data_IF_689996270600
#
_entry.id   IF_689996270600
#
_cell.length_a   1.000
_cell.length_b   1.000
_cell.length_c   1.000
_cell.angle_alpha   90.00
_cell.angle_beta   90.00
_cell.angle_gamma   90.00
#
_symmetry.space_group_name_H-M   'P 1'
#
loop_
_entity.id
_entity.type
_entity.pdbx_description
1 polymer ?
#
# COMPACT_ATOMS: atom_id res chain seq x y z
N UNK A 1 2.87 12.45 10.99
CA UNK A 1 1.88 11.44 11.72
C UNK A 1 2.75 10.45 12.26
N UNK A 2 1.89 9.45 12.53
CA UNK A 2 2.50 8.44 13.11
C UNK A 2 3.03 6.95 12.52
N UNK A 3 4.14 6.88 12.47
CA UNK A 3 4.42 5.78 11.68
C UNK A 3 4.79 4.19 12.34
N UNK A 4 4.60 3.10 11.73
CA UNK A 4 5.00 2.22 12.36
C UNK A 4 5.88 1.62 13.37
N UNK A 5 6.18 1.72 14.50
CA UNK A 5 7.71 2.18 15.59
C UNK A 5 8.16 0.44 15.06
N UNK A 6 7.81 -0.33 14.77
CA UNK A 6 8.16 -1.62 15.22
C UNK A 6 9.21 -2.18 13.91
N UNK A 7 10.40 -2.56 14.78
CA UNK A 7 11.44 -3.06 13.83
C UNK A 7 12.25 -1.65 12.73
N UNK A 8 12.20 -0.05 13.26
CA UNK A 8 12.65 0.94 12.52
C UNK A 8 14.32 0.35 11.76
N UNK A 9 15.12 -0.36 12.28
CA UNK A 9 16.39 -1.07 11.40
C UNK A 9 15.89 -1.73 10.15
N UNK A 10 14.65 -2.03 9.83
CA UNK A 10 14.09 -2.42 8.38
C UNK A 10 14.26 -1.68 7.71
N UNK A 11 13.98 -0.30 8.04
CA UNK A 11 13.72 0.81 7.02
C UNK A 11 14.93 0.92 6.81
N UNK A 12 15.56 -0.01 5.39
CA UNK A 12 17.07 0.38 5.01
C UNK A 12 17.20 0.47 3.63
N UNK A 13 15.36 0.78 2.74
CA UNK A 13 15.86 0.61 1.42
C UNK A 13 15.28 2.18 0.95
N UNK A 14 16.10 3.20 0.34
CA UNK A 14 15.79 4.31 -0.16
C UNK A 14 14.77 4.74 -0.89
N UNK A 15 13.83 5.70 -1.11
CA UNK A 15 13.20 5.66 -1.67
C UNK A 15 13.78 6.99 -2.64
N UNK A 16 12.97 7.39 -3.90
CA UNK A 16 13.52 8.69 -4.93
C UNK A 16 13.36 10.05 -3.89
N UNK A 17 12.32 9.80 -2.99
CA UNK A 17 12.57 11.21 -1.92
C UNK A 17 13.31 11.13 -0.62
N UNK A 18 14.10 9.90 -0.04
CA UNK A 18 14.90 10.11 0.64
C UNK A 18 14.36 9.46 2.08
N UNK A 19 12.94 8.67 2.04
CA UNK A 19 12.68 8.13 2.76
C UNK A 19 12.47 6.67 2.58
N UNK A 20 13.09 6.02 3.48
CA UNK A 20 13.44 4.41 3.94
C UNK A 20 12.34 4.02 4.34
N UNK A 21 12.70 2.90 3.34
CA UNK A 21 11.42 1.83 3.48
C UNK A 21 11.48 0.24 3.39
N UNK A 22 11.15 -0.71 3.87
CA UNK A 22 11.68 -1.64 4.36
C UNK A 22 11.62 -2.95 3.17
N UNK A 23 11.64 -2.95 1.69
CA UNK A 23 12.07 -3.84 0.82
C UNK A 23 12.10 -3.07 -0.52
N UNK A 24 12.59 -3.74 -1.01
CA UNK A 24 12.43 -3.16 -2.84
C UNK A 24 11.22 -3.03 -3.71
N UNK A 25 10.34 -4.13 -2.89
CA UNK A 25 8.74 -3.86 -3.81
C UNK A 25 8.41 -2.42 -3.00
N UNK A 26 8.50 -2.44 -2.58
CA UNK A 26 7.53 -1.10 -1.26
C UNK A 26 8.29 -0.20 -1.88
N UNK A 27 9.58 -0.14 -2.41
CA UNK A 27 10.18 1.19 -3.00
C UNK A 27 9.46 1.66 -4.32
N UNK A 28 9.42 -0.01 -4.95
CA UNK A 28 9.07 0.48 -6.41
C UNK A 28 7.43 0.91 -6.00
N UNK A 29 6.61 0.61 -5.35
CA UNK A 29 5.50 1.08 -5.32
C UNK A 29 5.39 2.14 -4.45
N UNK A 30 5.99 2.93 -4.16
CA UNK A 30 6.42 4.09 -3.56
C UNK A 30 7.12 5.27 -4.73
N UNK A 31 7.40 5.07 -5.52
CA UNK A 31 8.40 5.42 -6.47
C UNK A 31 7.11 5.81 -7.45
N UNK A 32 6.09 4.86 -7.81
CA UNK A 32 5.07 5.14 -8.70
C UNK A 32 4.20 5.60 -7.88
N UNK A 33 3.56 5.73 -6.44
CA UNK A 33 2.94 6.11 -6.22
C UNK A 33 3.17 7.89 -6.54
N UNK A 34 4.92 8.25 -6.10
CA UNK A 34 4.89 9.55 -6.40
C UNK A 34 4.85 9.93 -7.94
N UNK A 35 5.21 9.10 -8.94
CA UNK A 35 5.26 8.89 -9.94
C UNK A 35 3.92 9.60 -10.67
N UNK A 36 3.30 9.28 -9.95
CA UNK A 36 1.32 9.62 -10.33
C UNK A 36 0.85 10.37 -9.78
N UNK A 37 1.89 10.81 -9.02
CA UNK A 37 1.28 12.57 -8.19
C UNK A 37 -0.03 11.93 -7.10
N UNK A 38 0.21 10.77 -6.59
CA UNK A 38 -1.52 10.91 -5.78
C UNK A 38 -0.15 10.91 -4.43
N UNK A 39 -1.09 11.75 -3.47
CA UNK A 39 -0.42 12.22 -2.27
C UNK A 39 -0.66 10.77 -1.44
N UNK A 40 -0.15 10.76 -0.15
CA UNK A 40 0.11 8.78 0.32
C UNK A 40 1.15 9.08 1.38
N UNK A 41 0.85 8.20 2.58
CA UNK A 41 1.48 8.13 3.56
C UNK A 41 1.96 6.91 4.06
N UNK A 42 3.87 6.73 3.73
CA UNK A 42 4.12 5.23 4.57
C UNK A 42 3.62 4.81 5.61
N UNK A 43 3.39 3.88 5.73
CA UNK A 43 3.33 2.88 7.24
C UNK A 43 2.38 3.94 8.19
N UNK A 44 1.11 4.63 7.75
CA UNK A 44 0.55 5.76 8.45
C UNK A 44 -0.06 4.71 9.47
N UNK A 45 -0.27 5.29 10.99
CA UNK A 45 -1.08 4.43 11.96
C UNK A 45 -2.44 4.78 11.42
N UNK A 46 -3.44 3.57 11.64
CA UNK A 46 -4.69 3.86 11.49
C UNK A 46 -5.21 2.53 12.78
N UNK A 47 -6.53 3.12 13.31
CA UNK A 47 -7.00 2.42 14.22
C UNK A 47 -8.47 1.70 13.69
N UNK A 48 -8.40 1.19 13.60
CA UNK A 48 -9.52 0.04 13.11
C UNK A 48 -10.83 -0.62 14.58
N UNK A 49 -12.06 -0.53 14.51
CA UNK A 49 -12.78 -1.28 15.49
C UNK A 49 -12.37 -2.62 15.48
N UNK A 50 -12.07 -3.36 16.79
CA UNK A 50 -11.88 -4.99 16.79
C UNK A 50 -10.50 -5.28 16.82
N UNK A 51 -9.94 -4.03 16.85
CA UNK A 51 -8.36 -4.55 16.24
C UNK A 51 -7.60 -4.60 17.60
N UNK A 52 -6.98 -5.35 18.12
CA UNK A 52 -6.49 -4.72 19.93
C UNK A 52 -4.92 -3.87 19.26
N UNK A 53 -4.57 -3.62 18.30
CA UNK A 53 -3.25 -2.98 17.82
C UNK A 53 -3.66 -2.30 16.93
N UNK A 54 -3.64 -0.81 16.58
CA UNK A 54 -3.12 -0.31 15.16
C UNK A 54 -2.36 -1.29 14.34
N UNK A 55 -3.63 -0.79 13.14
CA UNK A 55 -2.85 -1.11 12.00
C UNK A 55 -1.95 -0.18 11.00
N UNK A 56 -1.19 -0.69 10.46
CA UNK A 56 -0.39 0.49 9.63
C UNK A 56 -0.13 -0.10 8.51
N UNK A 57 -1.10 0.11 7.30
CA UNK A 57 -1.42 -0.12 6.20
C UNK A 57 0.16 0.19 5.10
N UNK A 58 0.63 -0.35 4.12
CA UNK A 58 1.99 0.06 3.55
C UNK A 58 1.69 0.70 3.15
N UNK A 59 1.07 1.49 2.45
CA UNK A 59 0.56 2.91 1.99
C UNK A 59 -0.95 3.37 1.60
N UNK A 60 -1.25 4.63 2.49
CA UNK A 60 -2.42 5.28 2.99
C UNK A 60 -2.75 6.50 1.34
N UNK A 61 -3.70 6.36 0.70
CA UNK A 61 -3.53 7.21 -0.45
C UNK A 61 -4.64 7.86 -0.64
N UNK A 62 -4.62 9.24 -1.15
CA UNK A 62 -5.56 10.10 -0.99
C UNK A 62 -5.77 10.50 -2.39
N UNK A 63 -7.00 9.76 -2.99
CA UNK A 63 -7.18 10.06 -4.20
C UNK A 63 -7.65 12.00 -4.65
N UNK A 64 -7.19 12.70 -5.63
CA UNK A 64 -7.47 13.83 -4.79
C UNK A 64 -8.19 14.82 -5.73
N UNK A 65 -9.01 13.54 -6.64
CA UNK A 65 -10.01 13.85 -7.64
C UNK A 65 -11.22 14.66 -6.26
N UNK A 66 -11.57 13.54 -5.78
CA UNK A 66 -12.74 13.70 -4.35
C UNK A 66 -12.20 13.54 -3.27
N UNK A 67 -10.68 13.65 -2.61
CA UNK A 67 -10.58 13.31 -1.47
C UNK A 67 -10.96 12.05 -0.63
N UNK A 68 -11.15 10.76 -1.38
CA UNK A 68 -11.02 9.75 -1.02
C UNK A 68 -9.96 9.11 -0.58
N UNK A 69 -10.18 8.22 0.30
CA UNK A 69 -8.95 7.49 0.82
C UNK A 69 -8.90 5.99 0.75
N UNK A 70 -7.63 5.52 0.50
CA UNK A 70 -7.30 4.07 -0.47
C UNK A 70 -6.39 3.65 0.64
N UNK A 71 -6.19 2.32 1.04
CA UNK A 71 -5.28 1.26 2.00
C UNK A 71 -4.88 0.59 0.75
N UNK A 72 -3.29 0.46 0.79
CA UNK A 72 -2.55 -0.44 -0.16
C UNK A 72 -1.93 -1.31 0.84
N UNK A 73 -2.08 -2.85 0.79
CA UNK A 73 -1.24 -3.67 1.13
C UNK A 73 -0.76 -4.67 -0.22
N UNK A 74 1.30 -5.02 0.26
CA UNK A 74 1.80 -5.69 0.14
C UNK A 74 1.80 -7.20 0.02
N UNK A 75 1.91 -7.99 -0.32
CA UNK A 75 2.39 -9.35 0.07
C UNK A 75 3.24 -10.21 -0.53
N UNK A 76 4.25 -9.90 -0.12
CA UNK A 76 5.56 -11.04 -0.56
C UNK A 76 5.17 -12.55 0.29
N UNK A 77 5.57 -13.23 -0.56
CA UNK A 77 5.84 -14.76 -0.35
C UNK A 77 5.60 -15.37 0.91
N UNK A 78 6.33 -14.91 1.90
CA UNK A 78 6.44 -15.29 3.17
C UNK A 78 5.15 -14.65 4.21
N UNK A 79 4.36 -14.32 3.38
CA UNK A 79 3.06 -13.69 4.20
C UNK A 79 2.41 -15.18 3.99
N UNK A 80 1.98 -15.53 5.64
CA UNK A 80 1.19 -16.54 5.83
C UNK A 80 -0.11 -16.42 5.74
N UNK A 81 -1.08 -17.59 5.29
CA UNK A 81 -2.49 -17.32 5.06
C UNK A 81 -3.08 -16.59 6.28
N UNK A 82 -2.63 -17.04 7.53
CA UNK A 82 -3.18 -17.35 8.60
C UNK A 82 -3.77 -15.27 8.94
N UNK A 83 -1.99 -14.69 8.55
CA UNK A 83 -1.95 -13.31 9.11
C UNK A 83 -2.62 -12.47 8.01
N UNK A 84 -2.95 -13.01 6.63
CA UNK A 84 -3.02 -12.09 5.88
C UNK A 84 -4.95 -12.65 5.85
N UNK A 85 -5.32 -13.59 6.30
CA UNK A 85 -7.01 -13.69 6.80
C UNK A 85 -7.67 -13.24 7.81
N UNK A 86 -6.61 -12.52 8.76
CA UNK A 86 -6.78 -11.66 9.84
C UNK A 86 -6.98 -10.71 9.97
N UNK A 87 -5.76 -9.88 8.62
CA UNK A 87 -5.68 -8.65 7.92
C UNK A 87 -7.15 -8.23 7.31
N UNK A 88 -7.77 -9.29 6.50
CA UNK A 88 -8.67 -9.50 5.62
C UNK A 88 -9.85 -8.80 6.44
N UNK A 89 -9.89 -9.97 7.75
CA UNK A 89 -11.28 -9.73 8.40
C UNK A 89 -11.40 -8.43 9.55
N UNK A 90 -10.13 -7.63 9.70
CA UNK A 90 -9.91 -6.51 10.32
C UNK A 90 -10.63 -5.41 9.37
N UNK A 91 -10.11 -5.65 8.27
CA UNK A 91 -10.30 -4.92 7.24
C UNK A 91 -12.13 -4.90 6.55
N UNK A 92 -12.64 -5.79 6.64
CA UNK A 92 -13.78 -5.53 5.67
C UNK A 92 -14.49 -5.88 7.30
N UNK A 93 -14.46 -5.97 8.31
CA UNK A 93 -15.29 -5.17 10.06
C UNK A 93 -15.45 -3.55 9.27
N UNK A 94 -14.33 -3.46 8.91
CA UNK A 94 -14.35 -1.99 9.38
C UNK A 94 -14.38 -1.30 7.98
N UNK A 95 -15.24 -1.49 6.75
CA UNK A 95 -15.58 -0.96 5.87
C UNK A 95 -14.78 -0.98 4.32
N UNK A 96 -13.59 -1.63 4.87
CA UNK A 96 -12.02 -1.86 4.27
C UNK A 96 -12.42 -2.82 3.27
N UNK A 97 -12.39 -2.56 1.76
CA UNK A 97 -12.98 -3.57 1.31
C UNK A 97 -11.65 -4.01 -0.41
N UNK A 98 -11.83 -5.06 -0.53
CA UNK A 98 -10.63 -5.03 -1.83
C UNK A 98 -11.29 -4.80 -3.31
N UNK A 99 -10.96 -4.33 -3.60
CA UNK A 99 -11.45 -3.43 -5.11
C UNK A 99 -12.13 -2.25 -5.27
N UNK A 100 -12.26 -1.56 -3.72
CA UNK A 100 -12.98 -0.70 -3.32
C UNK A 100 -12.16 0.57 -3.10
N UNK A 101 -11.84 0.28 -1.74
CA UNK A 101 -10.69 0.98 -1.59
C UNK A 101 -9.56 0.53 -0.63
N UNK A 102 -9.92 -1.01 -0.71
CA UNK A 102 -8.16 -1.46 -0.42
C UNK A 102 -8.02 -1.96 -1.68
N UNK A 103 -6.27 -1.91 -2.27
CA UNK A 103 -5.86 -1.97 -2.99
C UNK A 103 -4.78 -2.92 -2.67
N UNK A 104 -4.50 -4.12 -3.24
CA UNK A 104 -3.98 -5.39 -3.32
C UNK A 104 -2.94 -5.70 -4.19
N UNK A 105 -1.55 -6.26 -3.81
CA UNK A 105 -0.88 -6.51 -4.60
C UNK A 105 -0.20 -8.22 -3.86
N UNK A 106 0.84 -8.61 -4.89
CA UNK A 106 0.88 -10.01 -4.54
C UNK A 106 2.48 -10.52 -4.97
N UNK A 107 3.63 -10.94 -4.48
CA UNK A 107 4.41 -11.25 -5.29
C UNK A 107 4.76 -13.01 -4.66
N UNK A 108 5.48 -13.85 -5.38
CA UNK A 108 6.08 -15.17 -4.72
C UNK A 108 7.43 -14.95 -5.77
N UNK A 109 8.64 -16.08 -5.11
CA UNK A 109 9.68 -16.03 -5.36
C UNK A 109 9.52 -16.46 -7.41
N UNK A 110 8.78 -16.94 -7.67
CA UNK A 110 8.64 -17.24 -9.47
C UNK A 110 7.66 -16.46 -10.13
N UNK A 111 7.33 -15.44 -9.29
CA UNK A 111 6.09 -14.26 -9.71
C UNK A 111 6.60 -13.04 -9.01
N UNK A 112 7.76 -12.20 -8.90
CA UNK A 112 7.99 -11.21 -8.41
C UNK A 112 7.27 -9.95 -8.94
N UNK A 113 7.34 -8.55 -8.17
CA UNK A 113 6.76 -7.70 -8.40
C UNK A 113 7.01 -6.91 -9.25
N UNK A 114 6.43 -6.82 -10.93
CA UNK A 114 6.65 -5.75 -11.74
C UNK A 114 5.87 -4.40 -11.45
N UNK A 115 6.46 -3.33 -11.86
CA UNK A 115 6.32 -2.18 -12.13
C UNK A 115 4.46 -1.92 -12.90
N UNK A 116 4.69 -2.84 -14.15
CA UNK A 116 3.66 -2.78 -14.72
C UNK A 116 1.96 -3.34 -13.89
N UNK A 117 2.43 -4.48 -13.72
CA UNK A 117 1.25 -4.57 -12.66
C UNK A 117 0.83 -3.97 -11.51
N UNK A 118 1.88 -2.90 -10.84
CA UNK A 118 1.59 -1.91 -10.18
C UNK A 118 0.69 -1.13 -10.83
N UNK A 119 1.44 -0.77 -11.99
CA UNK A 119 0.74 0.79 -12.80
C UNK A 119 -0.41 0.34 -13.34
N UNK A 120 -0.54 -0.82 -13.65
CA UNK A 120 -2.37 -1.55 -13.84
C UNK A 120 -3.47 -1.17 -12.66
N UNK A 121 -3.01 -1.63 -11.59
CA UNK A 121 -3.76 -1.56 -10.38
C UNK A 121 -4.15 0.07 -10.53
N UNK A 122 -3.01 0.82 -10.33
CA UNK A 122 -3.03 2.23 -10.00
C UNK A 122 -4.13 2.71 -11.24
N UNK A 123 -3.92 2.63 -12.52
CA UNK A 123 -4.86 2.96 -13.08
C UNK A 123 -6.19 2.93 -12.72
N UNK A 124 -6.31 1.32 -12.20
CA UNK A 124 -7.92 0.79 -12.28
C UNK A 124 -8.34 1.58 -11.02
N UNK A 125 -7.58 2.31 -10.02
CA UNK A 125 -8.45 2.37 -8.83
C UNK A 125 -8.43 4.07 -8.94
N UNK A 126 -7.14 4.66 -9.75
CA UNK A 126 -7.20 5.99 -10.03
C UNK A 126 -8.04 6.75 -11.17
N UNK A 127 -7.50 5.77 -12.13
CA UNK A 127 -7.73 6.25 -13.89
C UNK A 127 -6.34 6.79 -13.98
N UNK A 128 -6.16 6.48 -15.33
CA UNK A 128 -4.73 7.10 -16.12
C UNK A 128 -4.57 8.34 -15.78
N UNK A 129 -3.02 8.94 -15.67
CA UNK A 129 -2.99 9.78 -15.57
C UNK A 129 -2.93 10.88 -16.88
N UNK A 130 -2.68 12.20 -16.15
CA UNK A 130 -3.18 12.86 -17.33
C UNK A 130 -2.40 13.21 -18.64
N UNK A 131 -1.15 12.49 -18.22
CA UNK A 131 -0.30 12.23 -19.21
C UNK A 131 -1.02 11.54 -20.78
N UNK A 132 -2.17 10.37 -20.40
CA UNK A 132 -2.53 9.32 -20.79
C UNK A 132 -3.95 9.83 -21.23
N UNK A 133 -4.27 10.76 -21.04
CA UNK A 133 -5.70 11.07 -21.73
C UNK A 133 -5.85 11.71 -23.10
N UNK A 134 -4.66 11.56 -23.73
CA UNK A 134 -4.71 12.48 -24.59
C UNK A 134 -5.60 11.80 -25.85
#
# INVERSE_FOLDING_TARGET
>A
YEKNPINPEHLNVPTVSGEFVRSKSERSIYNLLRNAKLPFRYECRLELENARKPNYPDFTILDPKDGSIYYYEHFGMKDYQQDFMKKMRTYLNNGIYPGINLIMSFETQEMPLDEVYVQHLLEYYFGKSSMDIE
#
